data_IF_712404127210
#
_entry.id   IF_712404127210
#
_cell.length_a   1.000
_cell.length_b   1.000
_cell.length_c   1.000
_cell.angle_alpha   90.00
_cell.angle_beta   90.00
_cell.angle_gamma   90.00
#
_symmetry.space_group_name_H-M   'P 1'
#
loop_
_entity.id
_entity.type
_entity.pdbx_description
1 polymer ?
#
# COMPACT_ATOMS: atom_id res chain seq x y z
N UNK A 1 77.57 -35.86 32.55
CA UNK A 1 78.46 -35.52 33.36
C UNK A 1 77.71 -35.80 35.03
N UNK A 2 77.95 -35.60 36.06
CA UNK A 2 78.11 -35.23 37.52
C UNK A 2 78.25 -34.27 38.26
N UNK A 3 77.04 -33.67 38.86
CA UNK A 3 77.76 -32.81 39.52
C UNK A 3 77.28 -32.49 40.97
N UNK A 4 78.22 -32.44 42.09
CA UNK A 4 77.84 -32.02 43.32
C UNK A 4 77.98 -31.37 43.93
N UNK A 5 77.14 -31.05 44.88
CA UNK A 5 76.79 -30.38 45.85
C UNK A 5 75.89 -30.97 47.44
N UNK A 6 75.10 -30.10 47.80
CA UNK A 6 73.95 -30.40 48.84
C UNK A 6 73.40 -31.65 48.38
N UNK A 7 73.43 -32.11 47.00
CA UNK A 7 72.62 -32.87 45.96
C UNK A 7 73.55 -33.48 45.23
N UNK A 8 73.12 -34.31 44.40
CA UNK A 8 73.49 -34.79 42.89
C UNK A 8 72.76 -34.72 41.82
N UNK A 9 73.12 -34.40 40.68
CA UNK A 9 72.46 -34.02 39.71
C UNK A 9 73.26 -35.01 38.65
N UNK A 10 72.31 -35.36 37.68
CA UNK A 10 72.99 -36.23 36.78
C UNK A 10 72.48 -35.23 35.14
N UNK A 11 73.69 -35.40 34.45
CA UNK A 11 72.86 -34.85 32.94
C UNK A 11 73.63 -35.78 32.15
N UNK A 12 72.31 -35.96 30.95
CA UNK A 12 72.90 -37.19 30.05
C UNK A 12 72.54 -36.37 28.95
N UNK A 13 73.68 -36.59 28.07
CA UNK A 13 73.71 -36.52 26.63
C UNK A 13 73.20 -37.49 25.69
N UNK A 14 72.29 -37.52 24.68
CA UNK A 14 72.07 -38.11 23.81
C UNK A 14 73.33 -38.69 22.87
N UNK A 15 73.72 -39.68 22.44
CA UNK A 15 74.69 -40.22 21.23
C UNK A 15 74.27 -39.59 19.86
N UNK A 16 74.92 -38.73 19.19
CA UNK A 16 74.46 -38.55 17.78
C UNK A 16 73.34 -37.73 17.69
N UNK A 17 73.15 -36.74 18.98
CA UNK A 17 71.79 -35.97 18.71
C UNK A 17 71.99 -34.63 19.74
N UNK A 18 71.33 -33.85 19.65
CA UNK A 18 70.99 -32.49 20.09
C UNK A 18 70.26 -32.53 21.34
N UNK A 19 70.03 -33.99 22.08
CA UNK A 19 69.05 -34.17 23.06
C UNK A 19 69.61 -34.47 24.30
N UNK A 20 69.04 -33.41 25.23
CA UNK A 20 69.88 -33.68 26.57
C UNK A 20 68.79 -33.89 27.46
N UNK A 21 69.28 -34.21 28.86
CA UNK A 21 67.74 -34.73 29.45
C UNK A 21 68.87 -34.66 31.10
N UNK A 22 67.98 -33.96 32.14
CA UNK A 22 68.41 -33.95 33.34
C UNK A 22 67.09 -34.48 34.82
N UNK A 23 68.23 -34.49 36.16
CA UNK A 23 67.59 -35.18 36.90
C UNK A 23 68.21 -35.10 38.03
N UNK A 24 67.76 -34.64 39.67
CA UNK A 24 68.40 -34.13 40.73
C UNK A 24 67.95 -35.15 41.79
N UNK A 25 68.80 -35.35 43.07
CA UNK A 25 68.47 -35.62 44.50
C UNK A 25 69.02 -34.79 45.14
N UNK A 26 68.35 -34.83 46.28
CA UNK A 26 68.65 -34.19 47.32
C UNK A 26 69.05 -35.04 48.78
N UNK A 27 70.24 -35.12 48.94
CA UNK A 27 70.95 -35.82 50.17
C UNK A 27 70.26 -37.46 49.98
N UNK A 28 70.18 -38.62 50.80
CA UNK A 28 69.19 -39.61 50.74
C UNK A 28 67.91 -39.40 49.77
N UNK A 29 67.24 -38.31 49.91
CA UNK A 29 66.10 -38.58 49.42
C UNK A 29 65.81 -39.29 47.93
N UNK A 30 64.78 -39.38 47.34
CA UNK A 30 63.80 -39.91 46.31
C UNK A 30 64.79 -38.94 45.21
N UNK A 31 65.13 -39.54 43.83
CA UNK A 31 65.25 -38.62 42.78
C UNK A 31 64.00 -37.98 41.94
N UNK A 32 63.80 -37.08 41.47
CA UNK A 32 63.16 -36.61 40.22
C UNK A 32 62.81 -37.45 39.09
N UNK A 33 62.13 -37.55 38.47
CA UNK A 33 61.96 -37.79 37.34
C UNK A 33 62.93 -36.84 36.43
N UNK A 34 63.09 -37.86 35.39
CA UNK A 34 64.08 -37.66 33.52
C UNK A 34 62.91 -36.39 33.20
N UNK A 35 63.92 -35.19 32.95
CA UNK A 35 63.11 -34.14 32.36
C UNK A 35 63.70 -33.86 30.96
N UNK A 36 63.28 -33.75 29.96
CA UNK A 36 63.89 -33.20 28.48
C UNK A 36 63.96 -31.84 28.23
N UNK A 37 65.28 -31.61 27.90
CA UNK A 37 65.59 -29.81 27.25
C UNK A 37 65.34 -29.96 25.82
N UNK A 38 64.67 -29.29 25.39
CA UNK A 38 64.26 -28.48 24.25
C UNK A 38 64.75 -27.35 23.32
N UNK A 39 65.43 -27.26 22.01
CA UNK A 39 66.29 -26.73 21.44
C UNK A 39 65.91 -25.94 20.28
N UNK A 40 67.09 -25.19 19.56
CA UNK A 40 66.75 -25.04 17.72
C UNK A 40 66.37 -26.18 17.09
N UNK A 41 67.34 -27.23 17.37
CA UNK A 41 67.00 -28.40 16.75
C UNK A 41 66.08 -29.37 17.26
N UNK A 42 65.35 -28.92 18.07
CA UNK A 42 64.81 -29.72 18.78
C UNK A 42 63.54 -29.50 19.56
N UNK A 43 62.24 -28.72 18.70
CA UNK A 43 60.79 -27.62 19.05
C UNK A 43 59.77 -28.71 19.70
N UNK A 44 58.77 -28.18 20.18
CA UNK A 44 57.51 -28.56 20.67
C UNK A 44 56.48 -28.06 19.47
N UNK A 45 55.25 -29.34 20.06
CA UNK A 45 54.02 -29.57 19.38
C UNK A 45 52.82 -28.93 19.49
N UNK A 46 51.83 -29.04 18.69
CA UNK A 46 50.18 -28.80 19.17
C UNK A 46 50.18 -28.94 20.23
N UNK A 47 50.16 -30.08 20.64
CA UNK A 47 50.33 -31.44 21.81
C UNK A 47 50.53 -31.21 23.28
N UNK A 48 51.90 -30.40 23.01
CA UNK A 48 52.58 -29.69 24.19
C UNK A 48 52.41 -28.48 24.49
N UNK A 49 51.45 -28.41 24.08
CA UNK A 49 51.07 -26.76 24.92
C UNK A 49 49.38 -26.61 24.67
N UNK A 50 48.57 -27.68 24.01
CA UNK A 50 46.83 -27.74 24.24
C UNK A 50 46.31 -26.71 23.62
N UNK A 51 46.49 -26.80 22.21
CA UNK A 51 46.16 -26.11 20.83
C UNK A 51 45.88 -26.63 19.61
N UNK A 52 44.74 -26.45 19.06
CA UNK A 52 44.17 -26.76 17.69
C UNK A 52 45.26 -26.64 16.25
N UNK A 53 44.98 -27.49 15.99
CA UNK A 53 45.80 -27.93 14.82
C UNK A 53 45.65 -26.96 13.31
N UNK A 54 46.44 -25.89 12.74
CA UNK A 54 46.06 -26.01 11.44
C UNK A 54 45.36 -26.84 9.79
N UNK A 55 45.46 -27.99 10.47
CA UNK A 55 45.10 -29.19 9.26
C UNK A 55 43.26 -29.49 9.77
N UNK A 56 43.26 -28.41 10.74
CA UNK A 56 42.03 -28.90 12.00
C UNK A 56 42.19 -28.87 13.02
N UNK A 57 40.93 -29.28 13.97
CA UNK A 57 40.80 -29.27 15.29
C UNK A 57 39.41 -29.13 15.92
N UNK A 58 39.31 -29.80 17.42
CA UNK A 58 38.17 -29.42 18.11
C UNK A 58 38.19 -28.35 19.28
N UNK A 59 37.52 -26.95 18.98
CA UNK A 59 37.72 -26.03 20.11
C UNK A 59 37.16 -26.59 21.57
N UNK A 60 37.15 -26.39 22.78
CA UNK A 60 36.51 -26.72 23.60
C UNK A 60 36.36 -25.37 24.31
N UNK A 61 35.06 -24.88 24.89
CA UNK A 61 34.57 -23.71 25.69
C UNK A 61 33.41 -23.62 24.79
N UNK A 62 32.42 -22.64 25.23
CA UNK A 62 30.52 -22.51 25.17
C UNK A 62 30.66 -22.66 23.50
N UNK A 63 29.98 -23.19 22.77
CA UNK A 63 29.61 -23.69 21.45
C UNK A 63 28.43 -24.74 21.97
N UNK A 64 27.68 -24.42 21.44
CA UNK A 64 25.91 -25.05 21.57
C UNK A 64 25.22 -24.75 23.00
N UNK A 65 23.74 -24.67 22.51
CA UNK A 65 22.70 -24.72 23.18
C UNK A 65 21.58 -25.88 22.92
N UNK A 66 20.68 -27.07 22.89
CA UNK A 66 19.97 -26.40 24.05
C UNK A 66 19.93 -25.82 25.08
N UNK A 67 20.87 -25.71 26.10
CA UNK A 67 20.99 -25.33 26.98
C UNK A 67 23.01 -25.02 27.27
N UNK A 68 23.06 -23.95 28.25
CA UNK A 68 24.29 -24.01 28.21
C UNK A 68 25.31 -23.93 27.19
N UNK A 69 24.73 -22.97 26.36
CA UNK A 69 24.82 -21.28 26.58
C UNK A 69 25.97 -20.76 27.16
N UNK A 70 26.61 -20.30 25.87
CA UNK A 70 26.99 -19.15 26.44
C UNK A 70 26.52 -17.68 25.21
N UNK A 71 25.89 -17.37 24.69
CA UNK A 71 25.76 -16.26 23.46
C UNK A 71 27.34 -15.31 24.10
N UNK A 72 27.87 -15.75 25.06
CA UNK A 72 29.57 -15.39 25.08
C UNK A 72 30.18 -16.58 24.49
N UNK A 73 31.35 -16.61 23.59
CA UNK A 73 31.56 -17.13 22.53
C UNK A 73 32.29 -18.54 22.71
N UNK A 74 32.08 -19.25 21.57
CA UNK A 74 31.81 -18.98 20.26
C UNK A 74 30.26 -19.59 19.79
N UNK A 75 29.24 -19.62 20.90
CA UNK A 75 27.80 -19.65 20.24
C UNK A 75 27.92 -20.15 18.74
N UNK A 76 26.67 -20.53 17.84
CA UNK A 76 26.00 -21.54 18.24
C UNK A 76 25.76 -22.18 19.35
N UNK A 77 24.03 -22.38 18.94
CA UNK A 77 23.45 -22.94 20.10
C UNK A 77 21.70 -22.80 19.81
N UNK A 78 21.06 -23.63 19.66
CA UNK A 78 19.29 -23.85 19.67
C UNK A 78 18.86 -24.71 20.77
N UNK A 79 17.66 -24.57 21.31
CA UNK A 79 17.25 -24.05 22.75
C UNK A 79 16.53 -25.20 23.25
N UNK A 80 16.50 -26.29 22.45
CA UNK A 80 15.48 -28.01 23.04
C UNK A 80 16.03 -28.82 22.05
N UNK A 81 15.21 -29.94 22.16
CA UNK A 81 15.53 -30.86 20.86
C UNK A 81 14.74 -31.25 20.17
N UNK A 82 14.23 -29.69 19.24
CA UNK A 82 13.44 -29.83 18.64
C UNK A 82 13.31 -28.25 17.73
N UNK A 83 13.91 -27.67 18.30
CA UNK A 83 14.60 -26.55 17.97
C UNK A 83 15.78 -26.22 16.67
N UNK A 84 16.30 -25.48 15.91
CA UNK A 84 17.31 -25.31 15.05
C UNK A 84 17.26 -25.40 13.35
N UNK A 85 18.70 -25.65 13.05
CA UNK A 85 18.76 -25.65 11.85
C UNK A 85 18.84 -27.34 10.90
N UNK A 86 18.10 -27.61 10.01
CA UNK A 86 18.62 -28.64 9.13
C UNK A 86 18.54 -29.08 8.20
N UNK A 87 19.94 -29.68 7.66
CA UNK A 87 19.59 -29.78 6.21
C UNK A 87 19.13 -31.23 5.87
N UNK A 88 18.17 -30.80 5.05
CA UNK A 88 17.15 -31.91 4.53
C UNK A 88 17.77 -32.63 2.44
N UNK A 89 18.36 -31.80 2.17
CA UNK A 89 19.55 -32.46 1.02
C UNK A 89 19.85 -31.18 0.60
N UNK A 90 20.75 -31.88 -0.39
CA UNK A 90 21.69 -30.66 -1.28
C UNK A 90 21.32 -29.42 -1.24
N UNK A 91 21.53 -28.27 -1.53
CA UNK A 91 20.62 -26.83 -1.42
C UNK A 91 19.27 -26.87 -0.61
N UNK A 92 19.26 -27.23 0.48
CA UNK A 92 18.04 -27.18 1.24
C UNK A 92 18.32 -27.24 2.69
N UNK A 93 18.02 -26.00 3.01
CA UNK A 93 18.13 -25.42 4.74
C UNK A 93 16.93 -25.14 5.00
N UNK A 94 16.58 -26.11 6.29
CA UNK A 94 15.09 -25.55 6.62
C UNK A 94 15.53 -25.07 8.56
N UNK A 95 14.41 -24.41 9.00
CA UNK A 95 14.56 -23.57 10.13
C UNK A 95 13.35 -24.83 10.76
N UNK A 96 13.61 -25.35 12.51
CA UNK A 96 12.45 -25.98 13.11
C UNK A 96 12.35 -25.20 14.43
N UNK A 97 11.50 -24.96 15.00
CA UNK A 97 10.79 -24.70 15.91
C UNK A 97 10.10 -25.53 16.86
N UNK A 98 10.10 -26.10 17.77
CA UNK A 98 9.34 -26.74 19.16
C UNK A 98 8.56 -28.22 17.66
N UNK A 99 9.35 -28.69 17.05
CA UNK A 99 9.02 -29.81 16.30
C UNK A 99 8.45 -29.47 14.55
N UNK A 100 8.56 -28.28 14.43
CA UNK A 100 7.70 -27.87 13.27
C UNK A 100 8.76 -27.37 12.41
N UNK A 101 8.76 -27.37 11.16
CA UNK A 101 9.27 -26.54 9.95
C UNK A 101 8.88 -25.14 9.95
N UNK A 102 9.53 -24.48 10.31
CA UNK A 102 9.08 -23.05 10.55
C UNK A 102 9.50 -21.92 8.85
N UNK A 103 10.93 -21.89 8.68
CA UNK A 103 11.09 -21.74 7.63
C UNK A 103 12.27 -22.43 6.23
N UNK A 104 12.24 -22.00 5.30
CA UNK A 104 13.06 -23.43 4.43
C UNK A 104 13.98 -22.07 3.48
N UNK A 105 15.25 -22.35 3.31
CA UNK A 105 15.91 -21.63 2.29
C UNK A 105 16.28 -23.02 1.09
N UNK A 106 16.23 -22.41 -0.20
CA UNK A 106 16.24 -22.98 -1.32
C UNK A 106 17.17 -22.63 -2.48
N UNK A 107 17.78 -23.14 -3.42
CA UNK A 107 18.19 -22.34 -4.32
C UNK A 107 17.06 -21.23 -5.33
N UNK A 108 15.78 -21.69 -5.13
CA UNK A 108 14.89 -20.81 -6.26
C UNK A 108 14.28 -20.18 -5.44
N UNK A 109 14.04 -19.79 -4.03
CA UNK A 109 13.30 -18.57 -3.17
C UNK A 109 13.39 -19.12 -1.62
N UNK A 110 12.51 -18.52 -0.61
CA UNK A 110 12.60 -18.57 0.76
C UNK A 110 11.32 -18.83 1.20
N UNK A 111 10.82 -19.71 1.81
CA UNK A 111 9.61 -20.99 2.21
C UNK A 111 9.37 -19.95 3.66
N UNK A 112 8.34 -19.37 3.91
CA UNK A 112 8.35 -19.11 5.33
C UNK A 112 6.81 -19.93 5.49
N UNK A 113 6.95 -21.29 6.36
CA UNK A 113 5.69 -21.55 6.51
C UNK A 113 4.69 -21.94 7.63
N UNK A 114 5.13 -20.56 8.40
CA UNK A 114 4.34 -19.85 9.70
C UNK A 114 4.39 -18.10 9.20
N UNK A 115 2.91 -17.77 9.27
CA UNK A 115 2.89 -16.08 9.20
C UNK A 115 4.19 -15.60 9.18
N UNK A 116 4.53 -14.32 8.58
CA UNK A 116 5.80 -13.60 8.86
C UNK A 116 5.29 -12.35 9.26
N UNK A 117 5.68 -11.91 10.87
CA UNK A 117 5.72 -10.44 11.14
C UNK A 117 7.03 -9.50 10.98
N UNK A 118 6.84 -9.01 10.18
CA UNK A 118 8.13 -7.76 9.82
C UNK A 118 7.52 -6.33 10.49
N UNK A 119 8.73 -6.09 11.94
CA UNK A 119 8.38 -4.87 12.54
C UNK A 119 9.04 -3.74 12.07
N UNK A 120 9.73 -3.88 10.96
CA UNK A 120 10.60 -2.71 9.63
C UNK A 120 9.46 -2.68 8.54
N UNK A 121 10.11 -2.47 7.49
CA UNK A 121 9.82 -2.46 6.09
C UNK A 121 10.26 -3.40 5.44
N UNK A 122 9.22 -3.86 4.89
CA UNK A 122 9.73 -5.05 3.58
C UNK A 122 9.52 -3.76 2.40
N UNK A 123 10.76 -4.34 1.94
CA UNK A 123 11.76 -3.95 0.80
C UNK A 123 11.51 -4.70 -0.84
N UNK A 124 10.76 -4.54 -1.96
CA UNK A 124 10.96 -5.58 -2.83
C UNK A 124 11.37 -4.75 -4.08
N UNK A 125 12.39 -5.40 -4.66
CA UNK A 125 12.94 -5.17 -6.08
C UNK A 125 11.73 -5.43 -7.15
N UNK A 126 10.99 -6.03 -7.21
CA UNK A 126 9.73 -6.77 -7.96
C UNK A 126 8.47 -6.35 -7.08
N UNK A 127 7.74 -6.78 -7.60
CA UNK A 127 5.90 -6.34 -7.32
C UNK A 127 5.91 -7.62 -6.27
N UNK A 128 5.50 -7.18 -4.50
CA UNK A 128 4.78 -7.43 -3.74
C UNK A 128 3.64 -8.46 -4.32
N UNK A 129 4.07 -10.13 -4.13
CA UNK A 129 2.38 -10.81 -4.91
C UNK A 129 1.88 -11.25 -3.17
N UNK A 130 0.76 -11.31 -3.25
CA UNK A 130 -0.48 -12.38 -2.88
C UNK A 130 -1.14 -13.41 -3.99
N UNK A 131 -1.51 -14.85 -2.71
CA UNK A 131 -2.45 -15.86 -3.76
C UNK A 131 -1.88 -16.47 -5.32
N UNK A 132 -0.66 -16.40 -5.27
CA UNK A 132 -0.27 -16.88 -6.38
C UNK A 132 0.08 -16.10 -7.29
N UNK A 133 0.37 -14.89 -7.54
CA UNK A 133 0.08 -13.93 -8.03
C UNK A 133 -1.00 -13.05 -8.32
N UNK A 134 -2.05 -13.73 -8.02
CA UNK A 134 -3.63 -13.14 -8.30
C UNK A 134 -4.00 -11.29 -7.48
N UNK A 135 -3.25 -11.05 -6.99
CA UNK A 135 -3.48 -9.90 -5.89
C UNK A 135 -1.93 -8.98 -6.38
N UNK A 136 -1.73 -8.32 -6.24
CA UNK A 136 -0.25 -7.62 -6.79
C UNK A 136 -0.14 -5.71 -5.82
N UNK A 137 0.99 -5.71 -6.06
CA UNK A 137 1.21 -4.31 -5.66
C UNK A 137 2.68 -4.05 -6.64
N UNK A 138 2.37 -3.28 -7.90
CA UNK A 138 3.30 -3.09 -9.08
C UNK A 138 4.34 -2.19 -8.34
N UNK A 139 5.37 -1.96 -9.59
CA UNK A 139 6.50 -1.38 -8.76
C UNK A 139 6.05 0.70 -8.84
N UNK A 140 4.95 0.66 -10.20
CA UNK A 140 4.43 1.84 -10.16
C UNK A 140 3.61 2.26 -9.33
N UNK A 141 3.17 1.54 -7.93
CA UNK A 141 2.40 2.02 -6.89
C UNK A 141 0.85 1.39 -7.57
N UNK A 142 0.84 0.47 -8.76
CA UNK A 142 -0.58 0.36 -8.64
C UNK A 142 -0.95 -1.15 -8.44
N UNK A 143 -2.35 -1.39 -8.05
CA UNK A 143 -2.64 -2.94 -7.20
C UNK A 143 -3.56 -3.16 -8.07
N UNK A 144 -3.14 -4.31 -8.18
CA UNK A 144 -3.83 -5.60 -9.63
C UNK A 144 -4.79 -6.29 -7.98
N UNK A 145 -6.30 -6.91 -8.97
CA UNK A 145 -6.52 -7.69 -7.99
C UNK A 145 -8.38 -8.09 -8.87
N UNK A 146 -8.79 -9.15 -8.23
CA UNK A 146 -10.41 -9.19 -8.86
C UNK A 146 -11.41 -8.78 -8.71
N UNK A 147 -11.05 -8.38 -7.73
CA UNK A 147 -11.90 -7.05 -6.98
C UNK A 147 -12.06 -5.68 -7.59
N UNK A 148 -10.96 -5.60 -8.60
CA UNK A 148 -11.07 -4.42 -9.31
C UNK A 148 -11.62 -5.11 -10.67
N UNK A 149 -11.42 -6.02 -11.12
CA UNK A 149 -11.44 -6.83 -12.64
C UNK A 149 -10.31 -6.36 -13.58
N UNK A 150 -9.06 -6.28 -12.73
CA UNK A 150 -7.97 -6.09 -13.05
C UNK A 150 -6.93 -5.13 -12.44
N UNK A 151 -6.23 -4.00 -12.63
CA UNK A 151 -5.49 -2.97 -12.39
C UNK A 151 -7.17 -2.19 -11.64
N UNK A 152 -6.38 -1.21 -10.29
CA UNK A 152 -7.24 -0.64 -9.37
C UNK A 152 -7.41 1.12 -10.51
N UNK A 153 -6.36 1.12 -11.16
CA UNK A 153 -6.09 2.22 -11.85
C UNK A 153 -7.28 2.38 -12.71
N UNK A 154 -7.71 1.40 -13.67
CA UNK A 154 -8.70 1.31 -14.74
C UNK A 154 -9.68 0.95 -14.05
N UNK A 155 -10.07 0.59 -12.82
CA UNK A 155 -11.00 0.61 -12.21
C UNK A 155 -11.89 1.95 -11.89
N UNK A 156 -10.59 2.52 -10.76
CA UNK A 156 -10.87 3.98 -10.99
C UNK A 156 -11.72 4.87 -11.93
N UNK A 157 -10.91 5.12 -13.06
CA UNK A 157 -11.15 5.97 -14.23
C UNK A 157 -12.38 5.50 -14.69
N UNK A 158 -12.71 4.01 -14.97
CA UNK A 158 -13.94 3.77 -14.97
C UNK A 158 -15.07 3.88 -14.48
N UNK A 159 -15.03 3.94 -13.05
CA UNK A 159 -16.03 4.04 -11.96
C UNK A 159 -16.30 5.22 -11.65
N UNK A 160 -15.30 6.33 -11.37
CA UNK A 160 -15.42 7.53 -11.28
C UNK A 160 -15.12 9.18 -12.20
N UNK A 161 -15.98 9.72 -11.97
CA UNK A 161 -15.97 10.91 -13.38
C UNK A 161 -14.34 12.01 -12.26
N UNK A 162 -13.15 12.09 -13.64
CA UNK A 162 -11.77 12.83 -13.20
C UNK A 162 -12.48 14.29 -12.32
N UNK A 163 -11.43 14.35 -11.16
CA UNK A 163 -11.64 15.74 -10.75
C UNK A 163 -11.61 16.48 -11.65
N UNK A 164 -13.33 18.00 -12.07
CA UNK A 164 -13.35 18.66 -12.79
C UNK A 164 -14.20 18.14 -13.71
N UNK A 165 -14.57 17.13 -14.48
CA UNK A 165 -14.85 16.48 -15.08
C UNK A 165 -16.83 15.84 -14.56
N UNK A 166 -16.72 17.21 -13.70
CA UNK A 166 -18.03 17.56 -13.62
C UNK A 166 -18.68 17.70 -15.20
N UNK A 167 -20.35 17.51 -15.96
CA UNK A 167 -20.74 18.04 -16.81
C UNK A 167 -19.82 19.15 -17.47
N UNK A 168 -19.23 18.79 -18.40
CA UNK A 168 -18.36 20.48 -19.11
C UNK A 168 -19.31 21.58 -19.56
N UNK A 169 -18.58 22.64 -18.88
CA UNK A 169 -20.03 23.71 -19.02
C UNK A 169 -20.01 24.03 -20.67
N UNK A 170 -21.31 24.00 -21.02
CA UNK A 170 -22.06 23.60 -22.37
C UNK A 170 -22.47 22.35 -22.65
N UNK A 171 -22.54 21.57 -21.57
CA UNK A 171 -23.60 20.45 -21.45
C UNK A 171 -24.54 20.47 -20.54
N UNK A 172 -24.43 21.16 -19.72
CA UNK A 172 -25.79 22.04 -18.88
C UNK A 172 -26.36 23.48 -19.90
N UNK A 173 -26.99 23.89 -19.91
CA UNK A 173 -27.51 25.39 -19.83
C UNK A 173 -26.90 26.11 -19.25
N UNK A 174 -25.63 27.36 -20.20
CA UNK A 174 -25.52 28.32 -19.07
C UNK A 174 -26.68 29.47 -18.87
N UNK A 175 -26.75 30.04 -17.87
CA UNK A 175 -27.72 31.15 -17.65
C UNK A 175 -28.41 32.21 -19.41
N UNK A 176 -27.58 32.26 -19.94
CA UNK A 176 -27.55 33.03 -21.49
C UNK A 176 -28.38 31.62 -22.43
N UNK A 177 -27.91 30.66 -22.04
CA UNK A 177 -28.41 29.70 -22.85
C UNK A 177 -29.85 29.22 -22.58
N UNK A 178 -30.53 28.95 -21.61
CA UNK A 178 -31.10 28.47 -20.82
C UNK A 178 -32.37 29.87 -21.44
N UNK A 179 -32.14 31.17 -20.70
CA UNK A 179 -32.70 32.17 -21.27
C UNK A 179 -33.16 32.59 -22.43
N UNK A 180 -32.26 31.90 -23.76
CA UNK A 180 -32.49 32.15 -25.12
C UNK A 180 -33.19 30.98 -25.38
N UNK A 181 -33.48 29.61 -24.92
CA UNK A 181 -34.19 29.07 -25.64
C UNK A 181 -35.83 28.95 -24.48
N UNK A 182 -35.79 28.87 -23.34
CA UNK A 182 -37.30 29.00 -22.59
C UNK A 182 -37.47 30.22 -22.71
N UNK A 183 -38.73 29.82 -22.21
CA UNK A 183 -40.10 30.66 -21.63
C UNK A 183 -39.35 31.25 -19.97
N UNK A 184 -38.86 32.26 -19.51
CA UNK A 184 -38.46 33.03 -18.19
C UNK A 184 -40.02 33.54 -17.12
N UNK A 185 -40.46 33.68 -18.12
CA UNK A 185 -42.18 34.25 -17.39
C UNK A 185 -43.09 34.76 -18.35
N UNK A 186 -44.34 34.60 -17.91
CA UNK A 186 -45.11 35.21 -18.80
C UNK A 186 -46.53 36.47 -18.13
N UNK A 187 -46.64 37.20 -18.68
CA UNK A 187 -47.81 38.83 -18.30
C UNK A 187 -48.70 39.00 -19.37
N UNK A 188 -49.75 39.35 -18.48
CA UNK A 188 -50.38 40.64 -19.31
C UNK A 188 -49.67 41.71 -19.72
N UNK A 189 -49.73 42.30 -21.04
CA UNK A 189 -49.51 43.76 -21.67
C UNK A 189 -50.20 45.24 -21.18
N UNK A 190 -50.02 46.35 -21.74
CA UNK A 190 -51.20 46.89 -22.00
C UNK A 190 -52.79 46.71 -22.56
N UNK A 191 -53.71 47.62 -21.73
CA UNK A 191 -55.00 47.44 -22.35
C UNK A 191 -55.22 47.59 -23.76
N UNK A 192 -55.56 47.52 -24.70
CA UNK A 192 -55.93 48.25 -26.11
C UNK A 192 -57.96 48.41 -25.94
N UNK A 193 -58.01 49.27 -26.89
CA UNK A 193 -59.26 48.87 -27.04
C UNK A 193 -59.75 48.58 -28.67
N UNK A 194 -60.88 47.86 -28.13
CA UNK A 194 -61.57 47.19 -28.94
C UNK A 194 -62.71 47.65 -29.86
N UNK A 195 -62.67 48.31 -30.64
CA UNK A 195 -63.74 49.59 -31.16
C UNK A 195 -65.20 48.62 -31.53
N UNK A 196 -66.00 49.56 -32.07
CA UNK A 196 -67.41 49.17 -31.50
C UNK A 196 -68.34 48.11 -32.28
N UNK A 197 -68.16 47.23 -31.77
CA UNK A 197 -69.12 46.37 -32.73
C UNK A 197 -70.28 47.09 -33.02
N UNK A 198 -70.72 46.39 -34.76
CA UNK A 198 -72.19 47.24 -35.05
C UNK A 198 -73.18 46.82 -34.59
N UNK A 199 -73.72 47.73 -34.30
CA UNK A 199 -75.24 47.42 -33.55
C UNK A 199 -75.86 46.69 -34.86
N UNK A 200 -76.53 45.43 -33.98
CA UNK A 200 -77.12 44.11 -34.43
C UNK A 200 -77.01 42.86 -33.54
N UNK A 201 -77.97 42.25 -34.37
CA UNK A 201 -77.89 40.92 -33.62
C UNK A 201 -77.08 39.86 -33.49
N UNK A 202 -76.33 39.57 -33.92
CA UNK A 202 -74.96 39.25 -33.73
C UNK A 202 -72.99 40.05 -34.31
N UNK A 203 -73.53 41.16 -32.83
CA UNK A 203 -71.86 42.22 -33.28
C UNK A 203 -70.99 40.50 -32.44
N UNK A 204 -69.82 40.84 -32.90
CA UNK A 204 -68.36 39.94 -32.08
C UNK A 204 -67.79 40.92 -31.93
N UNK A 205 -66.72 41.19 -30.75
CA UNK A 205 -65.81 41.32 -30.27
C UNK A 205 -64.57 40.64 -30.11
N UNK A 206 -63.55 40.92 -31.27
CA UNK A 206 -62.79 40.06 -31.44
C UNK A 206 -61.46 40.41 -31.07
N UNK A 207 -60.52 39.98 -29.87
CA UNK A 207 -59.50 40.23 -29.68
C UNK A 207 -58.54 40.36 -30.78
N UNK A 208 -57.69 40.93 -30.83
CA UNK A 208 -56.54 41.42 -31.71
C UNK A 208 -55.51 39.61 -31.49
N UNK A 209 -54.84 39.59 -32.24
CA UNK A 209 -54.04 38.09 -32.50
C UNK A 209 -52.95 38.49 -31.54
N UNK A 210 -52.76 37.33 -30.47
CA UNK A 210 -52.27 36.74 -29.25
C UNK A 210 -52.80 37.96 -28.55
N UNK A 211 -53.91 38.60 -28.18
CA UNK A 211 -54.85 39.66 -27.05
C UNK A 211 -55.66 38.39 -26.58
N UNK A 212 -56.16 38.68 -25.30
CA UNK A 212 -57.34 38.35 -24.77
C UNK A 212 -58.27 39.45 -24.12
N UNK A 213 -59.45 39.40 -24.44
CA UNK A 213 -60.15 40.24 -23.56
C UNK A 213 -60.08 39.76 -22.08
N UNK A 214 -60.12 40.95 -21.74
CA UNK A 214 -60.16 41.74 -20.47
C UNK A 214 -60.95 42.73 -19.76
N UNK A 215 -62.11 43.30 -20.27
CA UNK A 215 -63.07 43.67 -19.88
C UNK A 215 -64.03 43.88 -21.11
N UNK A 216 -65.42 43.83 -21.09
CA UNK A 216 -66.47 43.81 -22.04
C UNK A 216 -66.98 45.85 -21.44
N UNK A 217 -67.65 46.29 -22.15
CA UNK A 217 -68.17 47.50 -22.55
C UNK A 217 -69.23 47.83 -22.91
N UNK A 218 -70.74 48.01 -21.99
CA UNK A 218 -71.59 47.98 -22.73
C UNK A 218 -72.08 49.66 -22.31
N UNK A 219 -72.64 50.13 -23.24
CA UNK A 219 -72.72 51.57 -22.97
C UNK A 219 -74.30 52.02 -22.91
N UNK A 220 -75.38 50.74 -22.94
CA UNK A 220 -76.72 51.18 -22.69
C UNK A 220 -77.02 50.70 -21.29
N UNK A 221 -77.16 51.80 -20.84
CA UNK A 221 -77.35 51.99 -19.34
C UNK A 221 -78.35 52.35 -18.93
N UNK A 222 -80.12 52.23 -19.90
CA UNK A 222 -81.12 52.93 -19.65
C UNK A 222 -82.31 51.90 -20.50
N UNK A 223 -82.09 51.08 -20.68
CA UNK A 223 -83.16 50.13 -21.03
C UNK A 223 -83.03 48.42 -20.85
N UNK A 224 -83.78 48.11 -19.42
CA UNK A 224 -84.04 46.82 -19.61
C UNK A 224 -85.04 46.02 -19.96
N UNK A 225 -85.41 44.76 -20.94
CA UNK A 225 -83.76 44.46 -20.91
C UNK A 225 -83.44 44.81 -22.45
N UNK A 226 -81.99 44.42 -22.45
CA UNK A 226 -81.02 45.30 -23.41
C UNK A 226 -81.08 44.07 -24.39
N UNK A 227 -81.73 44.74 -25.78
CA UNK A 227 -81.71 44.09 -27.12
C UNK A 227 -80.29 43.71 -27.36
N UNK A 228 -79.42 44.29 -27.11
CA UNK A 228 -78.23 44.83 -28.21
C UNK A 228 -76.73 43.69 -27.71
N UNK A 229 -75.98 43.73 -28.19
CA UNK A 229 -74.81 43.10 -28.54
C UNK A 229 -73.16 44.13 -27.42
N UNK A 230 -72.17 43.83 -27.06
CA UNK A 230 -71.88 44.51 -26.51
C UNK A 230 -71.41 45.13 -27.25
N UNK A 231 -70.74 46.92 -26.90
CA UNK A 231 -70.78 47.69 -27.29
C UNK A 231 -69.24 47.85 -27.52
N UNK A 232 -68.37 47.98 -27.03
CA UNK A 232 -66.76 47.48 -27.25
C UNK A 232 -66.32 46.37 -26.09
N UNK A 233 -64.60 46.55 -26.12
CA UNK A 233 -63.72 45.62 -24.82
C UNK A 233 -62.49 46.71 -25.11
N UNK A 234 -61.89 45.91 -23.79
CA UNK A 234 -60.31 46.00 -24.02
C UNK A 234 -59.91 44.36 -23.62
N UNK A 235 -58.80 44.29 -24.50
CA UNK A 235 -57.83 43.63 -24.63
C UNK A 235 -57.00 43.70 -24.15
N UNK A 236 -55.83 42.68 -23.65
CA UNK A 236 -54.70 43.06 -23.66
C UNK A 236 -53.75 41.80 -23.91
N UNK A 237 -52.37 41.79 -24.28
CA UNK A 237 -51.31 40.95 -25.10
C UNK A 237 -51.46 40.41 -24.44
N UNK A 238 -51.11 38.77 -24.63
CA UNK A 238 -49.93 37.50 -23.42
C UNK A 238 -49.19 37.62 -24.12
N UNK A 239 -48.10 38.13 -22.78
CA UNK A 239 -46.40 38.43 -23.63
C UNK A 239 -45.92 37.40 -22.30
N UNK A 240 -44.93 36.76 -22.86
CA UNK A 240 -43.71 35.61 -22.33
C UNK A 240 -42.60 36.78 -22.66
N UNK A 241 -41.56 36.54 -21.57
CA UNK A 241 -40.42 36.80 -21.26
C UNK A 241 -39.37 36.02 -21.78
N UNK A 242 -38.72 36.01 -22.89
CA UNK A 242 -37.60 35.02 -23.79
C UNK A 242 -36.62 35.94 -23.53
N UNK A 243 -34.97 35.30 -23.26
CA UNK A 243 -33.49 36.29 -23.41
C UNK A 243 -34.04 37.49 -22.77
N UNK A 244 -34.52 38.40 -22.19
CA UNK A 244 -34.78 39.23 -21.34
C UNK A 244 -35.56 39.95 -21.71
N UNK A 245 -36.13 40.14 -23.48
CA UNK A 245 -37.33 40.53 -24.23
C UNK A 245 -39.09 39.85 -23.64
N UNK A 246 -39.87 41.09 -23.65
CA UNK A 246 -41.13 40.59 -23.63
C UNK A 246 -41.38 40.58 -25.18
N UNK A 247 -42.13 39.57 -25.66
CA UNK A 247 -42.80 39.18 -26.81
C UNK A 247 -44.14 38.67 -26.59
N UNK A 248 -45.20 39.15 -27.34
CA UNK A 248 -46.62 38.71 -27.36
C UNK A 248 -46.71 37.39 -28.38
N UNK A 249 -47.70 36.80 -27.68
CA UNK A 249 -47.80 35.47 -28.46
C UNK A 249 -48.47 35.75 -29.39
N UNK A 250 -48.35 34.54 -30.31
CA UNK A 250 -49.45 34.11 -31.70
C UNK A 250 -50.55 33.55 -30.96
N UNK A 251 -51.26 34.01 -32.39
CA UNK A 251 -52.76 33.10 -32.44
C UNK A 251 -52.76 32.20 -33.81
N UNK A 252 -53.08 31.37 -33.31
CA UNK A 252 -52.78 29.70 -34.02
C UNK A 252 -54.16 30.35 -35.57
#
# INVERSE_FOLDING_TARGET
MVLKGAGVTQVYHTYNSSRIWSRSKYSTGAWTPWAREYNTQNKPGAADVGALPITGGTITGPVGIGTANALGGNSIVFGDNDTGFKQEGDGILNVYANSALVMRFISSLIESLKPLKVNGNCIATGEIQAANGAVRLAADGNVYGTMWGGWLRDYLVATFQPKGNFTPAGQAYTKAESDARYVQDVRLGGAVFVGPSGNGSYASLTAPSGHMLTAILDGDTRRWPMPDSPDSAYARPIQKLVNGQWITVGQL
#
